data_IF_217261056137
#
_entry.id   IF_217261056137
#
_cell.length_a   1.000
_cell.length_b   1.000
_cell.length_c   1.000
_cell.angle_alpha   90.00
_cell.angle_beta   90.00
_cell.angle_gamma   90.00
#
_symmetry.space_group_name_H-M   'P 1'
#
loop_
_entity.id
_entity.type
_entity.pdbx_description
1 polymer ?
#
# COMPACT_ATOMS: atom_id res chain seq x y z
N UNK A 1 69.17 23.95 -15.14
CA UNK A 1 69.03 23.15 -13.36
C UNK A 1 67.94 23.64 -12.92
N UNK A 2 66.39 22.52 -13.23
CA UNK A 2 65.12 22.79 -12.77
C UNK A 2 65.42 23.16 -10.92
N UNK A 3 65.58 24.53 -10.78
CA UNK A 3 65.21 25.46 -9.58
C UNK A 3 64.05 24.44 -8.29
N UNK A 4 64.41 24.78 -7.08
CA UNK A 4 63.13 24.34 -6.50
C UNK A 4 61.67 25.00 -6.29
N UNK A 5 61.93 26.85 -6.84
CA UNK A 5 60.78 27.30 -6.98
C UNK A 5 60.39 26.76 -8.85
N UNK A 6 60.69 26.06 -9.72
CA UNK A 6 60.08 25.10 -10.82
C UNK A 6 59.46 24.07 -10.01
N UNK A 7 59.33 23.40 -9.22
CA UNK A 7 59.16 22.03 -8.26
C UNK A 7 57.46 22.91 -7.82
N UNK A 8 57.94 24.30 -7.31
CA UNK A 8 56.74 24.53 -6.44
C UNK A 8 55.55 24.76 -7.38
N UNK A 9 55.75 25.48 -8.65
CA UNK A 9 54.91 25.91 -9.71
C UNK A 9 54.00 24.48 -10.05
N UNK A 10 54.69 23.76 -10.36
CA UNK A 10 54.04 22.35 -10.74
C UNK A 10 53.02 21.90 -10.33
N UNK A 11 54.19 21.74 -8.48
CA UNK A 11 53.14 21.33 -7.61
C UNK A 11 51.63 21.62 -7.33
N UNK A 12 51.88 22.86 -7.16
CA UNK A 12 50.85 24.28 -7.01
C UNK A 12 49.72 23.92 -8.44
N UNK A 13 50.19 24.03 -9.26
CA UNK A 13 49.19 23.43 -10.68
C UNK A 13 48.38 22.86 -10.57
N UNK A 14 49.06 21.46 -10.25
CA UNK A 14 48.27 19.75 -10.07
C UNK A 14 47.32 20.22 -8.71
N UNK A 15 47.79 20.55 -7.52
CA UNK A 15 46.98 20.47 -6.24
C UNK A 15 45.85 21.55 -6.69
N UNK A 16 45.83 22.79 -7.84
CA UNK A 16 44.82 23.18 -8.00
C UNK A 16 43.93 22.59 -8.65
N UNK A 17 44.33 22.20 -9.76
CA UNK A 17 43.70 21.22 -11.11
C UNK A 17 42.97 20.54 -10.12
N UNK A 18 43.61 19.37 -9.39
CA UNK A 18 43.22 18.51 -9.10
C UNK A 18 42.04 18.89 -8.14
N UNK A 19 42.10 19.82 -6.97
CA UNK A 19 41.43 20.36 -6.39
C UNK A 19 39.93 21.15 -7.15
N UNK A 20 39.93 21.53 -8.37
CA UNK A 20 39.04 22.05 -9.39
C UNK A 20 37.62 21.02 -9.81
N UNK A 21 38.72 19.88 -10.19
CA UNK A 21 37.63 18.84 -10.71
C UNK A 21 37.20 17.87 -9.25
N UNK A 22 37.35 18.08 -7.94
CA UNK A 22 37.27 17.41 -6.73
C UNK A 22 35.75 18.16 -6.23
N UNK A 23 36.02 20.03 -6.80
CA UNK A 23 34.97 20.86 -6.67
C UNK A 23 33.53 20.78 -7.16
N UNK A 24 34.18 20.24 -8.67
CA UNK A 24 33.29 20.00 -9.62
C UNK A 24 32.35 18.68 -9.54
N UNK A 25 33.14 17.89 -8.94
CA UNK A 25 32.36 16.79 -8.94
C UNK A 25 31.72 16.50 -7.73
N UNK A 26 31.82 17.44 -6.54
CA UNK A 26 30.65 17.75 -5.33
C UNK A 26 29.59 18.57 -5.65
N UNK A 27 29.82 19.54 -6.49
CA UNK A 27 29.18 20.60 -7.03
C UNK A 27 27.91 19.77 -7.93
N UNK A 28 28.11 18.69 -8.71
CA UNK A 28 27.56 18.42 -9.86
C UNK A 28 26.51 16.66 -8.45
N UNK A 29 27.11 16.94 -7.88
CA UNK A 29 26.77 15.72 -6.61
C UNK A 29 25.64 16.62 -5.58
N UNK A 30 26.26 17.39 -5.18
CA UNK A 30 24.86 18.22 -4.34
C UNK A 30 23.70 19.04 -4.82
N UNK A 31 24.38 19.17 -6.41
CA UNK A 31 23.22 19.72 -7.18
C UNK A 31 21.83 18.89 -7.78
N UNK A 32 22.64 17.38 -7.82
CA UNK A 32 21.79 15.94 -7.94
C UNK A 32 20.68 16.26 -6.44
N UNK A 33 21.30 16.22 -5.76
CA UNK A 33 20.55 15.95 -4.31
C UNK A 33 19.34 16.71 -4.21
N UNK A 34 19.70 18.47 -4.43
CA UNK A 34 19.27 19.63 -4.76
C UNK A 34 17.61 19.29 -5.43
N UNK A 35 18.19 19.22 -6.38
CA UNK A 35 17.03 19.10 -7.82
C UNK A 35 16.36 17.79 -7.38
N UNK A 36 16.83 16.53 -6.75
CA UNK A 36 16.11 15.47 -6.30
C UNK A 36 14.92 15.38 -5.02
N UNK A 37 15.58 16.50 -4.01
CA UNK A 37 14.52 16.84 -3.09
C UNK A 37 13.84 17.81 -3.80
N UNK A 38 14.18 18.83 -4.50
CA UNK A 38 12.96 19.49 -4.80
C UNK A 38 12.06 18.70 -5.53
N UNK A 39 12.03 18.01 -6.37
CA UNK A 39 11.29 17.00 -7.34
C UNK A 39 10.77 16.18 -5.83
N UNK A 40 11.02 15.84 -4.98
CA UNK A 40 10.33 14.78 -3.62
C UNK A 40 9.27 15.74 -3.36
N UNK A 41 9.47 17.36 -2.86
CA UNK A 41 8.84 18.17 -2.46
C UNK A 41 7.70 18.51 -3.10
N UNK A 42 8.06 18.55 -4.68
CA UNK A 42 7.13 18.72 -5.72
C UNK A 42 6.02 17.79 -5.95
N UNK A 43 6.29 16.56 -5.52
CA UNK A 43 5.22 15.36 -5.53
C UNK A 43 4.36 15.38 -4.44
N UNK A 44 5.12 15.52 -3.24
CA UNK A 44 4.47 15.30 -2.54
C UNK A 44 3.21 16.66 -1.36
N UNK A 45 3.79 18.12 -2.59
CA UNK A 45 2.78 19.14 -2.16
C UNK A 45 1.70 19.12 -3.01
N UNK A 46 1.91 18.35 -4.36
CA UNK A 46 0.92 18.37 -5.62
C UNK A 46 0.02 17.32 -5.69
N UNK A 47 0.53 16.17 -5.66
CA UNK A 47 -0.19 14.66 -5.37
C UNK A 47 -0.83 14.28 -4.10
N UNK A 48 0.35 14.07 -3.06
CA UNK A 48 0.09 13.39 -2.38
C UNK A 48 -1.00 14.22 -0.62
N UNK A 49 -0.17 15.19 -0.34
CA UNK A 49 -0.56 16.35 0.69
C UNK A 49 -1.80 16.50 0.83
N UNK A 50 -2.57 16.99 -0.40
CA UNK A 50 -4.01 17.29 -0.21
C UNK A 50 -4.93 16.71 -0.50
N UNK A 51 -4.31 15.58 -0.86
CA UNK A 51 -5.91 14.51 -1.01
C UNK A 51 -5.57 13.15 -0.17
N UNK A 52 -4.06 13.13 0.87
CA UNK A 52 -4.38 12.11 1.67
C UNK A 52 -5.51 11.70 2.31
N UNK A 53 -5.65 12.45 3.38
CA UNK A 53 -6.56 12.66 4.20
C UNK A 53 -7.55 12.20 3.95
N UNK A 54 -8.40 12.79 2.74
CA UNK A 54 -9.22 11.95 1.87
C UNK A 54 -9.55 10.92 1.89
N UNK A 55 -8.12 10.26 0.99
CA UNK A 55 -7.96 8.74 0.90
C UNK A 55 -8.40 8.07 2.29
N UNK A 56 -7.82 8.19 3.47
CA UNK A 56 -7.85 7.75 4.64
C UNK A 56 -9.70 7.84 4.80
N UNK A 57 -10.17 8.90 4.62
CA UNK A 57 -11.81 8.95 5.18
C UNK A 57 -12.50 8.08 4.10
N UNK A 58 -12.28 7.70 2.88
CA UNK A 58 -12.86 6.63 2.05
C UNK A 58 -12.71 5.47 2.30
N UNK A 59 -11.30 4.87 2.78
CA UNK A 59 -11.24 3.59 3.57
C UNK A 59 -11.93 3.58 4.90
N UNK A 60 -12.22 4.91 5.39
CA UNK A 60 -12.91 4.53 6.78
C UNK A 60 -14.38 4.86 6.90
N UNK A 61 -14.75 4.89 5.13
CA UNK A 61 -16.32 5.60 5.02
C UNK A 61 -16.84 4.28 4.40
N UNK A 62 -16.10 3.43 4.01
CA UNK A 62 -16.40 1.93 3.32
C UNK A 62 -16.64 1.08 4.31
N UNK A 63 -16.25 1.20 6.33
CA UNK A 63 -16.41 0.97 7.09
C UNK A 63 -17.96 1.30 7.75
N UNK A 64 -18.34 2.56 7.73
CA UNK A 64 -19.36 2.77 8.35
C UNK A 64 -20.54 3.29 7.77
N UNK A 65 -21.87 2.79 7.69
CA UNK A 65 -22.94 3.44 7.33
C UNK A 65 -23.48 4.71 7.39
N UNK A 66 -23.27 5.81 7.52
CA UNK A 66 -23.20 7.10 8.25
C UNK A 66 -22.53 8.04 8.01
N UNK A 67 -21.82 8.13 6.96
CA UNK A 67 -20.73 9.32 6.92
C UNK A 67 -21.70 10.32 6.06
N UNK A 68 -21.55 11.77 6.29
CA UNK A 68 -21.98 12.52 5.45
C UNK A 68 -21.80 12.47 4.27
N UNK A 69 -20.65 12.30 3.56
CA UNK A 69 -20.35 12.29 2.29
C UNK A 69 -19.79 10.54 1.98
N UNK A 70 -20.94 10.13 0.22
CA UNK A 70 -20.79 8.88 0.55
C UNK A 70 -19.56 7.67 0.08
N UNK A 71 -18.96 7.29 0.55
CA UNK A 71 -17.43 6.70 -0.24
C UNK A 71 -17.05 6.67 -1.74
N UNK A 72 -18.61 6.44 -2.70
CA UNK A 72 -18.40 7.05 -4.18
C UNK A 72 -17.72 8.27 -4.27
N UNK A 73 -18.89 8.99 -3.34
CA UNK A 73 -18.07 10.76 -3.71
C UNK A 73 -16.74 11.06 -3.24
N UNK A 74 -15.92 10.41 -2.04
CA UNK A 74 -14.98 10.53 -1.98
C UNK A 74 -13.86 10.34 -2.50
N UNK A 75 -14.64 9.02 -3.04
CA UNK A 75 -13.64 8.07 -4.12
C UNK A 75 -13.31 8.94 -5.44
N UNK A 76 -14.97 9.75 -6.29
CA UNK A 76 -14.74 10.76 -6.94
C UNK A 76 -13.96 11.89 -7.14
N UNK A 77 -13.71 12.45 -6.21
CA UNK A 77 -13.00 13.53 -5.60
C UNK A 77 -11.30 13.10 -5.32
N UNK A 78 -10.72 11.86 -4.85
CA UNK A 78 -9.76 11.25 -5.28
C UNK A 78 -9.52 10.97 -6.08
N UNK A 79 -10.19 10.40 -7.45
CA UNK A 79 -10.01 10.09 -9.04
C UNK A 79 -9.71 11.03 -9.60
N UNK A 80 -10.35 12.44 -9.78
CA UNK A 80 -10.85 13.47 -9.65
C UNK A 80 -8.94 14.02 -9.74
N UNK A 81 -8.67 14.60 -8.35
CA UNK A 81 -7.46 15.37 -7.75
C UNK A 81 -6.14 14.29 -8.47
N UNK A 82 -6.42 12.90 -8.66
CA UNK A 82 -5.38 11.81 -9.25
C UNK A 82 -5.51 12.29 -11.00
N UNK A 83 -6.25 12.34 -11.39
CA UNK A 83 -6.18 12.28 -13.11
C UNK A 83 -5.34 13.74 -13.10
N UNK A 84 -6.05 14.65 -12.40
CA UNK A 84 -5.01 15.89 -12.58
C UNK A 84 -3.47 16.15 -12.18
N UNK A 85 -3.05 15.51 -11.37
CA UNK A 85 -1.90 15.03 -10.63
C UNK A 85 -0.94 13.81 -11.00
N UNK A 86 -1.32 13.12 -11.85
CA UNK A 86 -0.83 11.47 -11.67
C UNK A 86 0.90 11.48 -12.61
N UNK A 87 0.58 12.95 -13.20
CA UNK A 87 2.40 13.03 -13.68
C UNK A 87 3.38 12.75 -13.08
N UNK A 88 2.87 13.28 -11.59
CA UNK A 88 3.73 13.33 -10.11
C UNK A 88 4.05 11.94 -9.38
N UNK A 89 3.17 11.24 -9.85
CA UNK A 89 3.39 9.51 -9.27
C UNK A 89 4.80 8.92 -9.89
N UNK A 90 5.01 7.85 -9.02
CA UNK A 90 5.83 6.68 -9.45
C UNK A 90 5.12 6.15 -10.57
N UNK A 91 6.04 5.40 -11.42
CA UNK A 91 5.68 4.90 -12.66
C UNK A 91 4.80 3.46 -12.58
N UNK A 92 4.98 2.66 -11.43
CA UNK A 92 4.05 1.93 -10.91
C UNK A 92 2.65 2.56 -10.48
N UNK A 93 2.05 3.59 -9.90
CA UNK A 93 1.08 4.04 -9.69
C UNK A 93 0.52 4.68 -10.99
N UNK A 94 1.09 5.15 -11.66
CA UNK A 94 0.42 5.50 -12.77
C UNK A 94 -0.13 4.16 -13.59
N UNK A 95 0.54 2.98 -13.76
CA UNK A 95 0.23 1.97 -14.43
C UNK A 95 -0.85 1.32 -13.31
N UNK A 96 -1.11 1.35 -12.55
CA UNK A 96 -2.37 0.83 -11.06
C UNK A 96 -3.30 1.90 -11.59
N UNK A 97 -3.27 2.83 -11.49
CA UNK A 97 -4.75 4.03 -12.00
C UNK A 97 -4.94 4.17 -13.24
N UNK A 98 -4.13 3.54 -13.88
CA UNK A 98 -4.48 3.50 -15.77
C UNK A 98 -5.60 2.52 -15.75
N UNK A 99 -4.82 1.29 -15.45
CA UNK A 99 -5.59 -0.13 -15.35
C UNK A 99 -6.80 0.01 -14.30
N UNK A 100 -6.77 0.73 -13.21
CA UNK A 100 -8.01 1.03 -12.92
C UNK A 100 -8.91 1.80 -13.98
N UNK A 101 -8.75 2.57 -14.30
CA UNK A 101 -9.67 3.46 -15.28
C UNK A 101 -10.46 2.85 -16.63
N UNK A 102 -9.95 1.70 -17.17
CA UNK A 102 -10.23 0.84 -17.64
C UNK A 102 -11.10 -0.11 -17.89
N UNK A 103 -11.11 -0.28 -16.69
CA UNK A 103 -12.24 -1.36 -15.72
C UNK A 103 -13.68 -0.62 -16.31
N UNK A 104 -14.35 -1.71 -17.27
CA UNK A 104 -15.65 -1.12 -17.84
C UNK A 104 -16.75 -1.39 -16.90
N UNK A 105 -16.91 -1.03 -15.65
CA UNK A 105 -17.98 -1.37 -15.02
C UNK A 105 -19.27 -0.79 -15.50
N UNK A 106 -19.79 -2.30 -16.21
CA UNK A 106 -21.72 -2.31 -16.13
C UNK A 106 -21.91 -2.76 -15.00
N UNK A 107 -22.17 -2.07 -13.52
CA UNK A 107 -22.43 -2.88 -12.45
C UNK A 107 -23.97 -3.11 -12.37
N UNK A 108 -24.26 -4.56 -13.15
CA UNK A 108 -25.09 -5.41 -13.02
C UNK A 108 -25.05 -6.11 -12.31
N UNK A 109 -24.44 -6.75 -11.37
CA UNK A 109 -24.14 -7.93 -10.13
C UNK A 109 -23.35 -7.91 -9.04
N UNK A 110 -23.65 -8.70 -8.06
CA UNK A 110 -23.31 -7.69 -6.22
C UNK A 110 -21.68 -8.24 -6.73
N UNK A 111 -21.11 -9.15 -7.36
CA UNK A 111 -19.34 -9.76 -7.27
C UNK A 111 -18.83 -9.00 -8.06
N UNK A 112 -19.41 -7.97 -8.75
CA UNK A 112 -18.97 -6.81 -9.68
C UNK A 112 -18.45 -5.99 -8.96
N UNK A 113 -19.83 -5.64 -8.05
CA UNK A 113 -19.46 -4.66 -7.07
C UNK A 113 -18.59 -4.50 -5.55
N UNK A 114 -18.61 -5.84 -5.29
CA UNK A 114 -17.28 -6.54 -4.23
C UNK A 114 -15.65 -6.11 -4.73
N UNK A 115 -15.75 -6.66 -6.33
CA UNK A 115 -14.75 -6.72 -6.76
C UNK A 115 -14.58 -5.19 -7.01
N UNK A 116 -15.36 -4.41 -7.60
CA UNK A 116 -15.02 -2.83 -7.95
C UNK A 116 -14.17 -2.38 -6.68
N UNK A 117 -15.11 -2.56 -5.43
CA UNK A 117 -14.45 -1.92 -4.13
C UNK A 117 -13.14 -2.82 -4.02
N UNK A 118 -12.54 -3.41 -3.83
CA UNK A 118 -11.68 -4.47 -3.86
C UNK A 118 -10.22 -3.39 -4.73
N UNK A 119 -10.83 -3.03 -6.19
CA UNK A 119 -9.95 -2.47 -6.93
C UNK A 119 -9.38 -1.08 -6.25
N UNK A 120 -10.28 -0.34 -5.77
CA UNK A 120 -10.59 0.97 -5.26
C UNK A 120 -10.11 0.84 -3.90
N UNK A 121 -10.04 0.00 -2.93
CA UNK A 121 -8.86 -0.21 -1.32
C UNK A 121 -7.46 -0.23 -2.06
N UNK A 122 -7.40 -1.23 -3.26
CA UNK A 122 -5.60 -1.33 -3.77
C UNK A 122 -4.95 -0.59 -4.34
N UNK A 123 -5.62 0.46 -5.09
CA UNK A 123 -5.43 2.14 -5.58
C UNK A 123 -4.72 3.18 -4.33
N UNK A 124 -5.93 2.68 -3.40
CA UNK A 124 -6.02 4.13 -1.95
C UNK A 124 -4.64 3.00 -1.36
N UNK A 125 -4.73 1.93 -0.94
CA UNK A 125 -3.08 1.21 -0.82
C UNK A 125 -1.76 1.48 -0.98
N UNK A 126 -1.43 1.35 -2.56
CA UNK A 126 -0.54 2.08 -3.25
C UNK A 126 -0.69 3.37 -3.25
N UNK A 127 -1.30 3.67 -3.19
CA UNK A 127 -1.05 5.65 -2.82
C UNK A 127 -0.45 5.78 -1.20
N UNK A 128 -1.15 5.67 0.02
CA UNK A 128 -1.11 5.32 1.27
C UNK A 128 0.41 4.97 1.06
N UNK A 129 1.06 3.53 0.72
CA UNK A 129 3.05 3.38 0.21
C UNK A 129 3.34 4.41 -0.10
N UNK A 130 2.82 4.74 -0.97
CA UNK A 130 3.74 5.69 -2.09
C UNK A 130 3.88 7.17 -1.10
N UNK A 131 3.18 7.64 -0.73
CA UNK A 131 2.83 8.52 0.52
C UNK A 131 3.65 8.67 2.10
N UNK A 132 3.71 7.21 2.28
CA UNK A 132 4.47 6.77 3.48
C UNK A 132 6.43 7.39 2.83
N UNK A 133 6.59 6.40 1.96
CA UNK A 133 7.68 6.73 1.05
C UNK A 133 8.27 8.06 1.03
N UNK A 134 7.51 8.79 0.55
CA UNK A 134 8.07 10.31 0.04
C UNK A 134 7.90 10.99 1.47
N UNK A 135 7.10 10.70 2.15
CA UNK A 135 6.85 11.43 3.64
C UNK A 135 7.85 11.67 4.50
N UNK A 136 8.67 10.15 4.34
CA UNK A 136 9.20 9.35 5.12
C UNK A 136 11.18 10.27 4.59
N UNK A 137 11.42 10.50 3.35
CA UNK A 137 12.34 10.49 2.80
C UNK A 137 12.50 12.34 2.56
N UNK A 138 11.22 12.85 3.07
CA UNK A 138 11.15 14.14 3.28
C UNK A 138 11.42 14.75 4.42
N UNK A 139 11.32 13.77 5.68
CA UNK A 139 11.02 14.11 7.20
C UNK A 139 10.02 14.79 7.55
N UNK A 140 8.80 14.55 7.03
CA UNK A 140 7.57 15.46 6.98
C UNK A 140 6.94 14.49 7.54
N UNK A 141 6.70 13.05 7.83
CA UNK A 141 6.08 12.54 8.61
C UNK A 141 6.44 12.36 10.01
N UNK A 142 4.53 13.02 10.54
CA UNK A 142 4.70 13.20 12.25
C UNK A 142 4.24 11.41 12.66
N UNK A 143 4.45 11.41 14.28
CA UNK A 143 4.00 9.71 14.39
C UNK A 143 2.74 9.64 14.25
N UNK A 144 1.91 10.42 14.91
CA UNK A 144 0.61 10.57 14.44
C UNK A 144 0.03 10.14 13.41
N UNK A 145 0.37 11.24 12.19
CA UNK A 145 0.13 10.75 10.70
C UNK A 145 0.51 9.23 10.65
N UNK A 146 1.70 9.12 11.10
CA UNK A 146 2.12 7.85 10.60
C UNK A 146 1.39 6.39 10.99
N UNK A 147 0.90 6.63 12.17
CA UNK A 147 0.00 5.67 13.23
C UNK A 147 -1.17 5.70 12.09
N UNK A 148 -1.88 6.66 11.79
CA UNK A 148 -3.36 6.39 11.52
C UNK A 148 -3.15 5.92 9.38
N UNK A 149 -1.81 6.33 9.09
CA UNK A 149 -1.78 5.59 8.16
C UNK A 149 -1.42 4.30 8.03
N UNK A 150 -0.71 3.48 8.98
CA UNK A 150 -0.70 2.70 9.36
C UNK A 150 -2.06 1.37 9.83
N UNK A 151 -2.48 1.82 10.23
CA UNK A 151 -3.64 1.32 10.94
C UNK A 151 -4.80 1.69 9.36
N UNK A 152 -4.96 2.08 8.81
CA UNK A 152 -5.81 1.95 7.55
C UNK A 152 -4.95 0.84 6.22
N UNK A 153 -3.40 1.01 6.41
CA UNK A 153 -3.03 0.09 5.43
C UNK A 153 -3.02 -1.11 6.19
N UNK A 154 -3.14 -1.53 7.26
CA UNK A 154 -3.10 -3.04 7.86
C UNK A 154 -4.56 -3.08 7.55
N UNK A 155 -5.88 -2.42 7.93
CA UNK A 155 -7.18 -2.87 6.91
C UNK A 155 -7.35 -2.90 5.57
N UNK A 156 -6.45 -2.70 4.92
CA UNK A 156 -6.00 -2.58 3.19
C UNK A 156 -5.77 -3.82 2.70
N UNK A 157 -4.29 -4.63 3.81
CA UNK A 157 -4.09 -5.75 3.52
C UNK A 157 -4.43 -6.64 3.93
N UNK A 158 -4.79 -6.85 5.16
CA UNK A 158 -6.36 -7.86 5.66
C UNK A 158 -7.50 -7.82 4.81
N UNK A 159 -8.02 -7.14 4.19
CA UNK A 159 -9.12 -7.41 3.07
C UNK A 159 -8.00 -7.86 1.79
N UNK A 160 -6.81 -7.47 1.42
CA UNK A 160 -6.57 -7.73 0.58
C UNK A 160 -6.50 -9.21 0.69
N UNK A 161 -5.41 -9.76 1.83
CA UNK A 161 -5.27 -11.18 2.58
C UNK A 161 -6.66 -11.81 2.12
N UNK A 162 -8.11 -11.91 2.38
CA UNK A 162 -9.25 -12.69 2.87
C UNK A 162 -9.34 -12.44 1.11
N UNK A 163 -9.52 -11.25 0.16
CA UNK A 163 -9.89 -11.69 -1.04
C UNK A 163 -8.94 -12.66 -2.26
N UNK A 164 -7.75 -12.65 -1.66
CA UNK A 164 -6.53 -13.96 -1.89
C UNK A 164 -7.05 -15.38 -1.90
N UNK A 165 -7.45 -15.33 -0.30
CA UNK A 165 -8.26 -16.11 -0.11
C UNK A 165 -9.91 -16.87 -0.37
N UNK A 166 -10.07 -16.24 -1.20
CA UNK A 166 -11.93 -16.27 -1.74
C UNK A 166 -12.61 -16.21 -0.59
N UNK A 167 -12.73 -15.53 0.56
CA UNK A 167 -12.84 -15.18 1.67
C UNK A 167 -13.81 -13.73 1.56
N UNK A 168 -14.73 -13.48 0.51
CA UNK A 168 -14.92 -12.09 0.25
C UNK A 168 -16.14 -11.83 1.21
N UNK A 169 -17.27 -12.51 2.18
CA UNK A 169 -17.26 -12.08 3.14
C UNK A 169 -16.64 -11.67 4.55
N UNK A 170 -15.73 -12.31 4.52
CA UNK A 170 -14.98 -11.63 5.68
C UNK A 170 -13.93 -10.50 4.75
N UNK A 171 -13.61 -10.65 3.94
CA UNK A 171 -13.00 -8.96 3.07
C UNK A 171 -14.41 -7.78 3.22
N UNK A 172 -15.59 -7.89 3.28
CA UNK A 172 -16.47 -6.91 3.82
C UNK A 172 -16.96 -6.48 4.38
N UNK A 173 -16.23 -7.59 5.94
CA UNK A 173 -16.65 -7.38 7.01
C UNK A 173 -15.73 -6.76 7.85
N UNK A 174 -14.65 -6.70 7.16
CA UNK A 174 -12.92 -6.69 7.34
C UNK A 174 -12.81 -4.82 7.24
N UNK A 175 -13.45 -4.28 6.52
CA UNK A 175 -14.15 -3.19 5.89
C UNK A 175 -15.25 -2.66 6.57
N UNK A 176 -15.75 -2.94 6.60
CA UNK A 176 -17.16 -2.52 7.60
C UNK A 176 -17.22 -3.04 9.14
N UNK A 177 -16.35 -3.48 9.74
CA UNK A 177 -15.60 -3.27 10.95
C UNK A 177 -14.57 -2.73 11.31
N UNK A 178 -13.61 -2.31 10.15
CA UNK A 178 -12.65 -1.89 9.87
C UNK A 178 -12.02 -1.07 11.13
N UNK A 179 -12.42 -0.33 12.26
CA UNK A 179 -12.92 0.16 12.96
C UNK A 179 -12.60 -0.73 14.97
N UNK A 180 -13.87 -1.54 14.66
CA UNK A 180 -13.21 -2.34 16.20
C UNK A 180 -12.26 -3.44 15.52
N UNK A 181 -11.66 -3.85 14.21
CA UNK A 181 -10.40 -4.76 13.90
C UNK A 181 -9.15 -3.97 14.20
N UNK A 182 -8.93 -2.51 14.22
CA UNK A 182 -7.97 -1.70 14.70
C UNK A 182 -7.79 -1.79 15.95
N UNK A 183 -8.97 -1.94 16.69
CA UNK A 183 -8.78 -1.42 17.89
C UNK A 183 -8.15 -3.17 19.13
N UNK A 184 -7.95 -4.23 18.19
CA UNK A 184 -7.27 -5.36 18.35
C UNK A 184 -5.64 -5.46 18.08
N UNK A 185 -5.23 -4.05 17.71
CA UNK A 185 -3.69 -4.19 17.60
C UNK A 185 -3.40 -3.06 18.27
N UNK A 186 -1.68 -2.79 18.67
CA UNK A 186 -1.32 -2.39 19.12
C UNK A 186 -0.45 -1.63 18.30
N UNK A 187 0.39 -2.79 17.77
CA UNK A 187 1.47 -2.36 16.62
C UNK A 187 1.19 -2.39 15.21
N UNK A 188 0.23 -1.59 14.44
CA UNK A 188 -0.07 -1.76 13.66
C UNK A 188 0.88 -1.78 12.16
N UNK A 189 1.98 -1.31 12.39
CA UNK A 189 3.37 -1.64 11.33
C UNK A 189 3.74 -3.10 11.44
N UNK A 190 3.84 -3.35 12.26
CA UNK A 190 3.98 -4.44 12.35
C UNK A 190 2.74 -6.30 11.90
N UNK A 191 1.66 -5.65 12.44
CA UNK A 191 0.35 -6.65 11.33
C UNK A 191 0.92 -5.90 9.61
N UNK A 192 0.81 -4.99 9.37
CA UNK A 192 1.03 -5.07 7.82
C UNK A 192 2.41 -5.78 7.20
N UNK A 193 3.78 -6.00 7.94
CA UNK A 193 4.85 -6.69 7.68
C UNK A 193 4.27 -7.43 7.80
N UNK A 194 3.71 -8.51 8.65
CA UNK A 194 3.19 -9.86 8.96
C UNK A 194 2.01 -10.37 7.56
N UNK A 195 0.65 -9.58 7.24
CA UNK A 195 0.09 -9.73 6.33
C UNK A 195 0.93 -10.24 5.41
N UNK A 196 1.70 -8.93 4.62
CA UNK A 196 2.68 -9.25 3.80
C UNK A 196 3.43 -10.43 3.26
N UNK A 197 4.22 -10.37 4.46
CA UNK A 197 5.12 -11.62 4.07
C UNK A 197 3.84 -12.88 4.26
N UNK A 198 2.96 -13.26 4.80
CA UNK A 198 1.78 -14.21 4.40
C UNK A 198 1.53 -14.10 3.07
N UNK A 199 0.92 -13.04 2.79
CA UNK A 199 0.52 -13.04 1.27
C UNK A 199 1.69 -13.18 0.22
N UNK A 200 2.75 -13.07 0.58
CA UNK A 200 4.25 -13.65 -0.32
C UNK A 200 4.06 -15.39 -0.39
N UNK A 201 4.40 -15.50 0.88
CA UNK A 201 4.35 -16.95 1.13
C UNK A 201 3.30 -17.91 0.33
N UNK A 202 2.03 -16.80 0.58
CA UNK A 202 0.74 -17.63 -0.33
C UNK A 202 0.98 -17.77 -2.05
N UNK A 203 1.37 -16.73 -2.59
CA UNK A 203 2.10 -16.54 -3.86
C UNK A 203 2.95 -17.46 -4.54
N UNK A 204 4.06 -17.41 -4.04
CA UNK A 204 4.86 -18.22 -3.75
C UNK A 204 4.94 -19.77 -3.50
N UNK A 205 3.76 -20.26 -2.94
CA UNK A 205 2.85 -21.41 -2.90
C UNK A 205 1.96 -21.95 -3.76
N UNK A 206 1.33 -21.42 -4.18
CA UNK A 206 0.39 -20.90 -5.12
C UNK A 206 1.10 -21.16 -7.00
N UNK A 207 2.58 -20.60 -6.68
CA UNK A 207 3.15 -20.13 -8.21
C UNK A 207 4.23 -21.62 -8.33
N UNK A 208 4.65 -22.62 -7.16
CA UNK A 208 5.33 -23.84 -7.06
C UNK A 208 3.94 -24.54 -7.66
N UNK A 209 3.20 -24.49 -6.72
CA UNK A 209 1.84 -25.84 -7.32
C UNK A 209 1.54 -25.85 -8.76
N UNK A 210 1.40 -24.50 -8.97
CA UNK A 210 1.14 -23.96 -10.49
C UNK A 210 2.56 -24.75 -11.86
N UNK A 211 3.51 -24.43 -10.91
CA UNK A 211 4.53 -24.95 -11.68
C UNK A 211 4.72 -26.70 -12.01
N UNK A 212 4.39 -27.17 -10.57
CA UNK A 212 4.63 -28.93 -10.33
C UNK A 212 3.95 -29.30 -10.74
N UNK A 213 2.20 -29.06 -10.40
CA UNK A 213 1.66 -30.05 -10.56
C UNK A 213 0.23 -29.58 -11.42
N UNK A 214 0.60 -28.45 -11.92
CA UNK A 214 -0.42 -27.84 -13.34
C UNK A 214 -1.74 -27.48 -12.53
N UNK A 215 -1.55 -27.05 -11.56
CA UNK A 215 -2.94 -26.82 -10.65
C UNK A 215 -2.95 -26.41 -9.37
N UNK A 216 -3.57 -25.49 -8.95
CA UNK A 216 -3.29 -24.83 -7.36
C UNK A 216 -4.46 -25.81 -6.38
N UNK A 217 -3.39 -26.23 -4.99
CA UNK A 217 -4.06 -26.89 -4.24
C UNK A 217 -4.08 -26.15 -3.28
N UNK A 218 -5.34 -26.59 -2.47
CA UNK A 218 -6.24 -25.90 -0.87
C UNK A 218 -4.93 -26.02 0.20
N UNK A 219 -3.74 -26.38 0.18
CA UNK A 219 -2.98 -26.79 0.76
C UNK A 219 -2.24 -25.24 1.04
N UNK A 220 -1.96 -24.53 -0.20
CA UNK A 220 -1.19 -23.45 -0.59
C UNK A 220 -1.99 -22.13 0.08
N UNK A 221 -3.14 -22.36 0.42
CA UNK A 221 -3.85 -21.36 1.47
C UNK A 221 -3.58 -21.35 2.90
N UNK A 222 -2.80 -22.63 3.49
CA UNK A 222 -3.37 -22.93 4.32
C UNK A 222 -2.84 -21.85 5.59
N UNK A 223 -1.91 -21.55 5.25
CA UNK A 223 -1.29 -20.27 6.49
C UNK A 223 -2.12 -19.23 6.41
N UNK A 224 -2.79 -18.74 5.78
CA UNK A 224 -3.48 -17.06 5.04
C UNK A 224 -4.95 -17.66 5.70
N UNK A 225 -5.44 -19.16 5.52
CA UNK A 225 -6.47 -18.93 6.54
C UNK A 225 -6.09 -19.05 7.94
N UNK A 226 -5.19 -19.77 8.63
CA UNK A 226 -5.16 -19.91 9.59
C UNK A 226 -5.11 -18.46 10.47
N UNK A 227 -4.76 -17.63 9.66
CA UNK A 227 -4.27 -16.19 10.10
C UNK A 227 -5.84 -15.22 10.31
N UNK A 228 -6.74 -15.20 9.12
CA UNK A 228 -7.75 -14.91 8.99
C UNK A 228 -8.66 -15.58 9.99
N UNK A 229 -8.27 -16.94 10.65
CA UNK A 229 -9.30 -17.73 11.50
C UNK A 229 -8.77 -16.72 13.03
N UNK A 230 -7.75 -16.62 12.86
CA UNK A 230 -7.14 -16.16 14.63
C UNK A 230 -7.47 -14.55 14.41
N UNK A 231 -7.55 -13.57 13.85
CA UNK A 231 -8.18 -12.65 13.48
C UNK A 231 -9.52 -12.62 14.22
N UNK A 232 -10.43 -13.50 13.20
CA UNK A 232 -11.81 -13.60 13.58
C UNK A 232 -12.46 -14.45 15.07
N UNK A 233 -11.63 -15.36 15.55
CA UNK A 233 -11.39 -15.59 16.42
C UNK A 233 -11.55 -14.85 17.99
N UNK A 234 -10.25 -13.73 18.01
CA UNK A 234 -10.27 -12.39 18.37
C UNK A 234 -11.15 -11.51 18.31
N UNK A 235 -11.63 -10.99 17.37
CA UNK A 235 -12.44 -10.75 17.25
C UNK A 235 -13.88 -10.53 17.86
N UNK A 236 -14.25 -12.04 17.21
CA UNK A 236 -15.27 -12.80 18.29
C UNK A 236 -15.30 -12.45 19.31
N UNK A 237 -14.14 -13.08 20.33
CA UNK A 237 -13.80 -13.08 21.92
C UNK A 237 -14.08 -11.59 22.60
N UNK A 238 -13.69 -10.14 21.75
CA UNK A 238 -14.11 -9.09 22.27
C UNK A 238 -15.34 -8.42 21.67
N UNK A 239 -16.11 -9.02 20.81
CA UNK A 239 -17.43 -8.80 20.12
C UNK A 239 -18.25 -9.54 20.21
N UNK A 240 -18.95 -10.37 21.34
CA UNK A 240 -19.98 -11.75 20.98
C UNK A 240 -20.66 -11.80 20.08
N UNK A 241 -21.15 -10.67 19.93
CA UNK A 241 -22.44 -10.33 19.14
C UNK A 241 -22.32 -10.37 17.71
N UNK A 242 -20.75 -10.67 17.61
CA UNK A 242 -20.86 -10.57 15.81
C UNK A 242 -20.35 -12.00 15.40
N UNK A 243 -20.33 -13.05 16.60
CA UNK A 243 -19.98 -14.49 16.26
C UNK A 243 -20.71 -15.19 15.12
N UNK A 244 -21.79 -15.00 15.04
CA UNK A 244 -22.87 -15.81 13.90
C UNK A 244 -22.65 -15.12 12.49
N UNK A 245 -22.08 -13.71 12.19
CA UNK A 245 -21.94 -13.13 11.15
C UNK A 245 -20.51 -13.75 10.55
N UNK A 246 -19.08 -13.53 11.33
CA UNK A 246 -18.19 -13.97 11.04
C UNK A 246 -17.90 -14.75 11.02
N UNK A 247 -18.30 -16.04 11.88
CA UNK A 247 -18.23 -17.82 11.51
C UNK A 247 -18.78 -18.26 10.60
N UNK A 248 -20.16 -17.71 10.21
CA UNK A 248 -20.95 -18.00 8.82
C UNK A 248 -19.87 -17.60 7.36
N UNK A 249 -19.35 -16.03 7.32
CA UNK A 249 -18.50 -15.67 6.25
C UNK A 249 -17.46 -16.60 5.81
N UNK A 250 -16.94 -16.75 7.60
CA UNK A 250 -15.36 -17.80 7.36
C UNK A 250 -15.85 -19.08 7.20
N UNK A 251 -16.55 -20.06 7.20
CA UNK A 251 -17.09 -20.91 6.76
C UNK A 251 -17.50 -21.05 5.63
N UNK A 252 -17.95 -20.34 4.81
CA UNK A 252 -18.56 -20.03 3.31
C UNK A 252 -17.29 -19.69 2.92
N UNK A 253 -16.28 -18.86 3.34
CA UNK A 253 -14.75 -19.16 2.27
C UNK A 253 -14.42 -19.92 2.10
N UNK A 254 -14.10 -20.46 3.41
CA UNK A 254 -13.34 -21.74 3.44
C UNK A 254 -14.17 -23.12 2.58
N UNK A 255 -15.24 -23.72 2.42
CA UNK A 255 -16.28 -24.25 1.80
C UNK A 255 -15.73 -23.96 0.00
N UNK A 256 -16.09 -22.71 0.00
CA UNK A 256 -15.60 -22.29 -1.67
C UNK A 256 -14.19 -21.90 -2.10
N UNK A 257 -13.30 -21.99 -1.15
CA UNK A 257 -12.04 -22.01 -1.43
C UNK A 257 -11.74 -23.82 -1.61
N UNK A 258 -12.23 -24.74 -0.88
CA UNK A 258 -12.15 -26.10 -1.02
C UNK A 258 -12.81 -27.02 -2.19
N UNK A 259 -14.14 -26.35 -2.66
CA UNK A 259 -15.20 -26.11 -3.88
C UNK A 259 -14.19 -26.25 -5.52
N UNK A 260 -13.30 -24.86 -5.30
CA UNK A 260 -12.42 -24.44 -5.84
C UNK A 260 -11.19 -25.36 -6.46
N UNK A 261 -10.30 -25.51 -5.24
CA UNK A 261 -9.36 -26.14 -5.24
C UNK A 261 -9.06 -27.70 -4.76
N UNK A 262 -10.33 -29.07 -4.92
CA UNK A 262 -10.00 -29.99 -5.20
C UNK A 262 -8.97 -31.01 -5.88
#
# INVERSE_FOLDING_TARGET
>A
MITGTDWAIVVGFFVTAISGVIVQLASHYLTRIREEKKYQKECYQTLFSPIVFKVIKYIQAENVRGFKETPDQLFKEIIDHLGLNIKYAAPRFVMKYENFRHVDFKLDSHEMKDYYISERIKLCEEFLLDYLQISNKLEVLTPDVKRLIDMNLMICKLHDLAWCCYCYEIATLVLERGIFIQNLFTNYNYQVQEIEEIIKELNNNIEYSQKQMGYIQFHCFQNAIEYIENICKTFINEYPQEESTFQSALNNGIAHLKEKHK
#
